data_IF_705819209646
#
_entry.id   IF_705819209646
#
_cell.length_a   1.000
_cell.length_b   1.000
_cell.length_c   1.000
_cell.angle_alpha   90.00
_cell.angle_beta   90.00
_cell.angle_gamma   90.00
#
_symmetry.space_group_name_H-M   'P 1'
#
loop_
_entity.id
_entity.type
_entity.pdbx_description
1 polymer ?
#
# COMPACT_ATOMS: atom_id res chain seq x y z
N UNK A 1 19.13 5.53 -0.29
CA UNK A 1 18.94 4.86 -1.13
C UNK A 1 17.49 4.39 -1.48
N UNK A 2 17.73 4.08 -2.76
CA UNK A 2 16.65 3.52 -3.43
C UNK A 2 15.38 3.13 -2.30
N UNK A 3 13.65 3.20 -2.76
CA UNK A 3 12.66 2.58 -2.37
C UNK A 3 12.46 2.68 -0.84
N UNK A 4 12.59 3.96 -0.44
CA UNK A 4 12.75 4.58 0.86
C UNK A 4 11.83 5.68 0.91
N UNK A 5 10.74 6.49 0.32
CA UNK A 5 9.76 7.70 -0.03
C UNK A 5 10.62 8.10 -1.21
N UNK A 6 10.79 7.67 -1.68
CA UNK A 6 10.81 8.66 -3.43
C UNK A 6 10.23 8.39 -3.83
N UNK A 7 9.83 9.28 -5.07
CA UNK A 7 8.70 9.83 -5.88
C UNK A 7 8.96 9.34 -6.97
N UNK A 8 8.48 8.80 -7.68
CA UNK A 8 9.04 8.18 -9.06
C UNK A 8 7.83 8.30 -9.96
N UNK A 9 8.05 8.31 -11.14
CA UNK A 9 6.70 8.33 -11.93
C UNK A 9 6.65 7.28 -12.91
N UNK A 10 5.15 6.77 -12.74
CA UNK A 10 4.69 5.95 -13.60
C UNK A 10 4.83 6.14 -15.36
N UNK A 11 5.18 4.72 -15.82
CA UNK A 11 5.01 4.89 -17.23
C UNK A 11 3.64 5.62 -17.64
N UNK A 12 2.47 5.38 -16.77
CA UNK A 12 1.09 5.69 -16.89
C UNK A 12 1.09 7.32 -16.78
N UNK A 13 2.48 8.23 -16.23
CA UNK A 13 2.55 9.58 -15.53
C UNK A 13 2.29 9.25 -14.18
N UNK A 14 1.52 8.33 -13.45
CA UNK A 14 1.01 8.47 -11.83
C UNK A 14 1.93 8.27 -11.17
N UNK A 15 2.52 9.27 -10.16
CA UNK A 15 3.44 9.59 -9.18
C UNK A 15 3.23 8.15 -8.31
N UNK A 16 4.61 7.37 -8.10
CA UNK A 16 4.09 6.11 -6.77
C UNK A 16 5.71 6.86 -5.78
N UNK A 17 4.81 6.67 -4.77
CA UNK A 17 5.66 6.84 -3.42
C UNK A 17 6.60 5.54 -3.23
N UNK A 18 7.80 5.55 -3.32
CA UNK A 18 8.61 3.92 -3.50
C UNK A 18 8.99 4.25 -2.37
N UNK A 19 8.32 3.34 -1.32
CA UNK A 19 8.84 2.73 0.05
C UNK A 19 8.84 1.68 0.65
N UNK A 20 8.89 0.79 -0.50
CA UNK A 20 8.68 -0.57 -0.57
C UNK A 20 10.04 -1.72 0.16
N UNK A 21 11.12 -0.61 0.55
CA UNK A 21 12.22 -1.34 1.26
C UNK A 21 11.81 -1.87 2.17
N UNK A 22 11.28 -1.11 3.56
CA UNK A 22 10.84 -1.84 5.09
C UNK A 22 9.64 -0.97 5.58
N UNK A 23 9.15 -2.05 6.19
CA UNK A 23 7.78 -1.35 6.77
C UNK A 23 7.17 -1.74 8.38
N UNK A 24 7.15 -0.87 9.24
CA UNK A 24 6.76 -1.16 10.74
C UNK A 24 5.48 -0.48 10.97
N UNK A 25 4.72 -0.21 11.81
CA UNK A 25 3.73 0.32 12.08
C UNK A 25 3.42 1.68 11.94
N UNK A 26 4.61 2.25 12.57
CA UNK A 26 5.16 3.58 12.51
C UNK A 26 5.24 4.26 11.27
N UNK A 27 5.74 3.73 10.36
CA UNK A 27 6.23 4.17 8.62
C UNK A 27 5.49 3.82 8.26
N UNK A 28 4.41 2.73 8.09
CA UNK A 28 3.03 2.81 7.20
C UNK A 28 2.52 3.86 7.76
N UNK A 29 1.74 4.22 9.21
CA UNK A 29 1.31 5.63 9.38
C UNK A 29 1.68 6.68 8.35
N UNK A 30 3.14 7.43 8.88
CA UNK A 30 3.81 8.08 8.23
C UNK A 30 3.72 7.83 7.04
N UNK A 31 3.51 6.87 6.01
CA UNK A 31 3.97 6.65 4.45
C UNK A 31 2.28 7.05 4.08
N UNK A 32 1.78 6.52 4.48
CA UNK A 32 -0.10 6.99 4.60
C UNK A 32 -0.25 8.44 4.78
N UNK A 33 -0.21 8.70 5.65
CA UNK A 33 0.17 10.93 6.10
C UNK A 33 0.49 11.40 5.06
N UNK A 34 1.96 10.88 4.51
CA UNK A 34 2.65 11.57 3.20
C UNK A 34 1.40 11.50 2.06
N UNK A 35 1.42 10.19 2.44
CA UNK A 35 0.11 9.98 0.74
C UNK A 35 -0.77 10.73 0.76
N UNK A 36 -1.36 11.12 1.83
CA UNK A 36 -2.60 11.70 1.51
C UNK A 36 -2.23 13.81 2.28
N UNK A 37 -1.32 13.98 2.16
CA UNK A 37 -0.61 15.29 2.42
C UNK A 37 -0.42 16.16 0.89
N UNK A 38 -0.33 14.91 -0.24
CA UNK A 38 -0.18 15.48 -1.22
C UNK A 38 -1.46 15.87 -1.97
N UNK A 39 -1.67 16.69 -3.01
CA UNK A 39 -2.92 17.02 -3.98
C UNK A 39 -2.60 16.14 -4.77
N UNK A 40 -3.95 15.77 -4.89
CA UNK A 40 -4.16 14.27 -6.35
C UNK A 40 -5.31 14.74 -7.03
N UNK A 41 -5.77 14.71 -8.35
CA UNK A 41 -6.68 15.23 -8.83
C UNK A 41 -7.46 13.67 -9.41
N UNK A 42 -6.92 12.85 -9.24
CA UNK A 42 -7.11 11.31 -9.99
C UNK A 42 -7.32 10.22 -8.65
N UNK A 43 -7.02 8.81 -8.86
CA UNK A 43 -7.42 8.59 -8.03
C UNK A 43 -5.71 8.22 -6.59
N UNK A 44 -6.45 8.45 -4.83
CA UNK A 44 -5.48 8.29 -4.55
C UNK A 44 -5.40 6.83 -3.63
N UNK A 45 -4.32 6.30 -3.65
CA UNK A 45 -3.92 4.33 -3.43
C UNK A 45 -2.57 4.11 -2.59
N UNK A 46 -2.60 3.39 -2.15
CA UNK A 46 -2.33 2.77 -0.59
C UNK A 46 -2.34 1.45 -1.44
N UNK A 47 -0.52 0.56 -1.72
CA UNK A 47 -0.41 -0.64 -1.91
C UNK A 47 0.39 -1.42 -0.73
N UNK A 48 0.03 -1.86 0.31
CA UNK A 48 0.36 -2.41 1.50
C UNK A 48 0.86 -3.38 1.86
N UNK A 49 2.28 -3.95 2.06
CA UNK A 49 2.75 -5.43 2.41
C UNK A 49 2.53 -6.08 3.11
N UNK A 50 2.88 -7.05 3.94
CA UNK A 50 2.90 -7.69 5.25
C UNK A 50 4.13 -6.83 5.95
N UNK A 51 4.28 -6.44 7.26
CA UNK A 51 5.29 -5.89 8.20
C UNK A 51 5.99 -7.05 8.73
N UNK A 52 7.50 -7.09 8.48
CA UNK A 52 8.01 -8.68 9.28
C UNK A 52 8.03 -8.29 10.68
N UNK A 53 9.42 -9.15 11.34
CA UNK A 53 9.80 -9.42 12.62
C UNK A 53 9.11 -8.47 14.01
N UNK A 54 7.80 -8.89 13.25
CA UNK A 54 6.41 -8.26 14.78
C UNK A 54 6.39 -9.25 15.55
N UNK A 55 6.86 -10.57 15.43
CA UNK A 55 6.54 -11.62 16.94
C UNK A 55 4.98 -11.59 16.85
N UNK A 56 4.71 -11.51 18.49
CA UNK A 56 3.06 -12.26 18.58
C UNK A 56 2.73 -10.81 18.61
N UNK A 57 3.42 -9.42 17.93
CA UNK A 57 2.41 -8.34 17.74
C UNK A 57 1.57 -8.19 16.71
N UNK A 58 2.06 -8.95 15.87
CA UNK A 58 1.76 -8.81 14.20
C UNK A 58 0.66 -8.82 13.28
N UNK A 59 -0.25 -9.33 14.43
CA UNK A 59 -2.04 -9.46 13.85
C UNK A 59 -2.55 -8.25 14.31
N UNK A 60 -2.41 -7.80 15.52
CA UNK A 60 -2.29 -6.32 16.16
C UNK A 60 -1.86 -5.28 15.23
N UNK A 61 -0.44 -5.25 14.56
CA UNK A 61 -0.15 -4.25 14.29
C UNK A 61 -1.00 -3.68 13.01
N UNK A 62 -1.10 -5.02 11.91
CA UNK A 62 -1.84 -4.76 10.43
C UNK A 62 -2.83 -4.93 11.05
N UNK A 63 -4.13 -4.88 11.97
CA UNK A 63 -4.89 -4.65 12.16
C UNK A 63 -5.46 -3.07 12.33
N UNK A 64 -4.45 -2.72 12.71
CA UNK A 64 -3.84 -1.29 13.58
C UNK A 64 -3.90 -0.08 12.13
N UNK A 65 -2.81 -0.57 11.15
CA UNK A 65 -2.37 -0.08 10.17
C UNK A 65 -3.23 -0.11 8.93
N UNK A 66 -4.19 -1.07 8.98
CA UNK A 66 -5.29 -1.09 8.16
C UNK A 66 -6.72 -0.19 8.62
N UNK A 67 -7.09 -0.38 9.71
CA UNK A 67 -7.98 0.59 10.64
C UNK A 67 -7.54 2.16 10.20
N UNK A 68 -5.98 2.57 10.32
CA UNK A 68 -5.18 3.90 9.84
C UNK A 68 -5.69 4.10 8.44
N UNK A 69 -5.58 3.30 7.72
CA UNK A 69 -5.61 3.12 6.40
C UNK A 69 -7.20 3.96 6.44
N UNK A 70 -7.73 2.94 6.87
CA UNK A 70 -9.51 3.68 6.76
C UNK A 70 -9.98 4.57 6.96
N UNK A 71 -9.49 5.31 7.84
CA UNK A 71 -9.43 6.80 8.45
C UNK A 71 -9.42 7.85 7.71
N UNK A 72 -7.84 7.07 6.14
CA UNK A 72 -7.52 7.98 5.71
C UNK A 72 -8.40 8.22 4.25
N UNK A 73 -8.15 9.14 3.08
CA UNK A 73 -9.00 9.61 2.65
C UNK A 73 -8.38 8.77 0.96
N UNK A 74 -8.45 7.19 1.10
CA UNK A 74 -8.34 6.77 0.13
C UNK A 74 -9.20 6.56 -0.94
N UNK A 75 -8.82 6.04 -2.40
CA UNK A 75 -9.71 5.68 -3.55
C UNK A 75 -9.49 3.98 -2.99
N UNK A 76 -8.49 3.49 -3.04
CA UNK A 76 -7.93 2.34 -3.13
C UNK A 76 -7.06 2.10 -2.08
N UNK A 77 -7.53 0.85 -1.58
CA UNK A 77 -6.39 -0.01 -0.48
C UNK A 77 -6.28 -0.99 -1.18
N UNK A 78 -4.91 -1.87 -1.14
CA UNK A 78 -4.47 -2.95 -1.47
C UNK A 78 -3.76 -3.76 -0.56
N UNK A 79 -3.95 -4.97 0.05
CA UNK A 79 -2.75 -5.48 0.98
C UNK A 79 -2.34 -6.90 0.14
N UNK A 80 -1.25 -6.63 0.47
CA UNK A 80 -0.45 -7.86 -0.59
C UNK A 80 0.17 -8.60 1.03
N UNK A 81 0.04 -10.17 0.55
CA UNK A 81 0.03 -10.97 1.61
C UNK A 81 -0.87 -12.10 1.89
N UNK A 82 -0.40 -13.10 2.90
CA UNK A 82 -1.01 -13.69 3.16
C UNK A 82 -2.69 -13.42 4.84
N UNK A 83 -1.72 -14.36 5.67
CA UNK A 83 -3.10 -14.10 6.82
C UNK A 83 -3.11 -12.58 7.46
N UNK A 84 -1.68 -11.91 7.18
CA UNK A 84 -1.65 -10.72 7.99
C UNK A 84 -1.99 -9.70 6.91
N UNK A 85 -1.52 -9.92 5.56
CA UNK A 85 -2.89 -9.23 4.68
C UNK A 85 -3.84 -9.11 4.44
N UNK A 86 -4.64 -10.23 4.81
CA UNK A 86 -6.57 -10.00 5.04
C UNK A 86 -6.69 -9.36 6.51
N UNK A 87 -5.90 -9.58 7.05
CA UNK A 87 -6.07 -8.63 8.83
C UNK A 87 -6.22 -7.34 8.52
N UNK A 88 -5.41 -6.85 7.94
CA UNK A 88 -5.13 -5.93 7.45
C UNK A 88 -6.39 -5.47 7.03
N UNK A 89 -6.62 -5.99 5.66
CA UNK A 89 -8.09 -5.27 4.44
C UNK A 89 -9.46 -5.53 5.63
N UNK A 90 -9.34 -6.46 6.42
CA UNK A 90 -10.55 -6.93 7.26
C UNK A 90 -10.78 -5.90 8.56
N UNK A 91 -9.57 -5.62 9.08
CA UNK A 91 -9.66 -3.54 9.87
C UNK A 91 -10.01 -2.93 9.15
N UNK A 92 -10.06 -2.43 7.67
CA UNK A 92 -10.16 -1.61 7.11
C UNK A 92 -11.82 -1.61 6.79
N UNK A 93 -12.19 -2.42 6.49
CA UNK A 93 -13.39 -3.02 6.37
C UNK A 93 -14.30 -2.64 7.83
N UNK A 94 -13.99 -3.19 8.93
CA UNK A 94 -14.37 -2.83 10.28
C UNK A 94 -14.69 -1.49 9.93
N UNK A 95 -13.67 -0.99 9.96
CA UNK A 95 -14.07 0.78 10.26
C UNK A 95 -14.36 1.62 9.08
N UNK A 96 -15.47 0.85 8.35
CA UNK A 96 -16.45 1.62 7.42
C UNK A 96 -15.96 1.48 5.92
N UNK A 97 -14.55 1.47 5.63
CA UNK A 97 -14.15 1.69 4.06
C UNK A 97 -14.86 0.58 3.09
N UNK A 98 -15.19 1.20 2.30
CA UNK A 98 -16.25 0.43 1.44
C UNK A 98 -15.55 -1.10 0.67
N UNK A 99 -15.76 -2.33 0.30
CA UNK A 99 -15.32 -3.62 0.28
C UNK A 99 -15.20 -3.00 -1.72
N UNK A 100 -15.78 -2.69 -2.10
CA UNK A 100 -14.92 -2.27 -3.40
C UNK A 100 -13.91 -1.19 -3.75
N UNK A 101 -12.94 -1.03 -2.77
CA UNK A 101 -12.34 -0.35 -2.14
C UNK A 101 -11.01 -0.54 -1.85
N UNK A 102 -11.11 -2.34 -1.14
CA UNK A 102 -10.08 -2.94 -0.81
C UNK A 102 -10.19 -4.41 -1.43
N UNK A 103 -8.39 -4.33 -1.65
CA UNK A 103 -8.23 -5.58 -2.19
C UNK A 103 -7.15 -6.13 -1.50
N UNK A 104 -7.55 -7.57 -1.59
CA UNK A 104 -6.05 -8.37 -1.26
C UNK A 104 -5.63 -9.34 -2.52
N UNK A 105 -3.99 -9.01 -2.24
CA UNK A 105 -3.22 -10.18 -3.30
C UNK A 105 -2.66 -10.90 -2.59
N UNK A 106 -2.14 -11.78 -3.14
CA UNK A 106 -1.33 -12.68 -2.22
C UNK A 106 0.31 -12.76 -2.82
N UNK A 107 0.75 -11.81 -3.28
CA UNK A 107 1.91 -11.01 -3.70
C UNK A 107 2.03 -10.05 -4.51
N UNK A 108 3.43 -10.12 -4.83
CA UNK A 108 3.78 -8.58 -5.46
C UNK A 108 3.06 -8.49 -7.28
N UNK A 109 3.23 -10.02 -7.60
CA UNK A 109 2.83 -10.52 -9.09
C UNK A 109 1.21 -10.34 -9.44
N UNK A 110 0.82 -10.68 -8.24
CA UNK A 110 -0.95 -10.84 -8.51
C UNK A 110 -1.32 -8.96 -8.57
N UNK A 111 -0.75 -8.23 -7.60
CA UNK A 111 -1.10 -6.75 -7.22
C UNK A 111 -0.38 -6.05 -8.85
N UNK A 112 0.48 -6.44 -9.21
CA UNK A 112 1.12 -6.29 -10.49
C UNK A 112 0.05 -6.54 -11.58
N UNK A 113 -0.45 -7.94 -11.73
CA UNK A 113 -1.26 -7.50 -13.04
C UNK A 113 -2.72 -7.25 -12.89
N UNK A 114 -3.04 -6.58 -11.91
CA UNK A 114 -4.38 -6.55 -11.39
C UNK A 114 -4.68 -4.99 -11.68
N UNK A 115 -3.20 -4.49 -10.94
CA UNK A 115 -3.29 -3.02 -10.88
C UNK A 115 -2.50 -2.15 -11.65
N UNK A 116 -1.39 -2.89 -12.02
CA UNK A 116 -0.14 -2.48 -12.64
C UNK A 116 -0.40 -1.43 -14.15
N UNK A 117 -1.45 -2.01 -14.94
CA UNK A 117 -1.97 -1.62 -15.88
C UNK A 117 -2.99 -0.03 -16.05
N UNK A 118 -3.82 -0.22 -14.35
CA UNK A 118 -4.69 0.43 -14.03
C UNK A 118 -4.55 2.27 -13.69
N UNK A 119 -2.95 2.30 -13.26
CA UNK A 119 -2.72 3.51 -13.21
C UNK A 119 -2.90 4.55 -14.03
N UNK A 120 -2.80 5.65 -13.57
CA UNK A 120 -4.04 6.72 -14.50
C UNK A 120 -2.89 8.21 -14.31
N UNK A 121 -2.87 8.50 -15.28
CA UNK A 121 -1.88 9.89 -15.17
C UNK A 121 -1.87 10.80 -13.85
N UNK A 122 -3.27 10.95 -13.46
CA UNK A 122 -3.45 11.43 -12.25
C UNK A 122 -3.64 11.21 -10.81
N UNK A 123 -2.92 9.93 -10.79
CA UNK A 123 -3.32 9.13 -9.38
C UNK A 123 -1.91 9.13 -8.65
N UNK A 124 -2.00 8.65 -8.05
CA UNK A 124 -1.05 8.75 -6.18
C UNK A 124 -0.93 7.75 -6.19
N UNK A 125 -0.16 6.72 -6.01
CA UNK A 125 0.13 5.49 -4.95
C UNK A 125 0.97 5.46 -4.31
N UNK A 126 1.23 5.09 -3.26
CA UNK A 126 2.22 4.69 -2.12
C UNK A 126 2.45 3.12 -2.29
N UNK A 127 3.09 2.51 -2.15
CA UNK A 127 3.79 1.30 -2.04
C UNK A 127 4.57 0.77 -1.40
N UNK A 128 4.37 -0.08 -0.28
CA UNK A 128 5.15 -0.06 1.23
C UNK A 128 5.03 -0.86 1.35
N UNK A 129 6.11 -1.86 1.97
CA UNK A 129 5.43 -3.41 2.91
C UNK A 129 7.45 -3.49 3.17
N UNK A 130 7.53 -4.54 4.15
CA UNK A 130 8.63 -5.47 4.19
C UNK A 130 9.64 -5.90 3.35
N UNK A 131 10.28 -6.15 2.98
CA UNK A 131 11.33 -6.65 1.98
C UNK A 131 10.93 -7.99 1.25
N UNK A 132 10.55 -8.97 2.26
CA UNK A 132 10.03 -9.93 1.48
C UNK A 132 8.79 -9.97 0.89
N UNK A 133 8.05 -9.17 0.96
CA UNK A 133 7.10 -9.04 0.11
C UNK A 133 7.51 -8.74 -1.61
N UNK A 134 8.72 -8.26 -1.44
CA UNK A 134 9.19 -7.61 -2.90
C UNK A 134 8.54 -6.76 -3.55
N UNK A 135 7.80 -5.83 -3.12
CA UNK A 135 6.98 -4.67 -3.58
C UNK A 135 7.85 -3.69 -4.46
N UNK A 136 8.92 -3.64 -4.49
CA UNK A 136 10.03 -3.17 -5.07
C UNK A 136 10.04 -3.78 -6.61
N UNK A 137 9.62 -4.63 -6.75
CA UNK A 137 9.07 -5.60 -8.13
C UNK A 137 8.09 -4.91 -8.57
N UNK A 138 7.12 -4.47 -7.74
CA UNK A 138 5.35 -3.45 -8.44
C UNK A 138 6.17 -2.22 -9.18
N UNK A 139 6.76 -1.83 -8.14
CA UNK A 139 7.42 -0.19 -8.83
C UNK A 139 8.02 -0.58 -10.10
N UNK A 140 9.26 -1.73 -10.26
CA UNK A 140 10.05 -1.85 -11.51
C UNK A 140 9.18 -2.23 -12.34
N UNK A 141 7.95 -2.79 -12.32
CA UNK A 141 7.04 -3.12 -13.38
C UNK A 141 5.77 -1.38 -13.63
N UNK A 142 5.78 -0.91 -12.89
CA UNK A 142 5.07 -0.16 -13.41
C UNK A 142 5.70 1.48 -13.85
N UNK A 143 6.92 1.59 -13.47
CA UNK A 143 8.14 2.30 -13.80
C UNK A 143 8.95 2.30 -14.65
#
# INVERSE_FOLDING_TARGET
AGHRQEIKRAKSGARVIDDSYNASAESMAAGLDLLCSLSCTGSRMAILGEMGEMGDEAPRMHELVGAYAAAEKLDMLACVGGELAQLMAGAARMMGMDEDRIQVFSDYQQALDRMGGALEKHDVVLVKGSRFVELDRFVEGVC
#
